data_IF_843290178599
#
_entry.id   IF_843290178599
#
_cell.length_a   1.000
_cell.length_b   1.000
_cell.length_c   1.000
_cell.angle_alpha   90.00
_cell.angle_beta   90.00
_cell.angle_gamma   90.00
#
_symmetry.space_group_name_H-M   'P 1'
#
loop_
_entity.id
_entity.type
_entity.pdbx_description
1 polymer ?
#
# COMPACT_ATOMS: atom_id res chain seq x y z
N UNK A 1 -9.23 -3.35 17.37
CA UNK A 1 -8.58 -4.21 16.65
C UNK A 1 -8.06 -3.30 16.02
N UNK A 2 -6.95 -3.04 15.57
CA UNK A 2 -6.20 -1.96 14.42
C UNK A 2 -5.96 -2.97 13.54
N UNK A 3 -6.54 -2.41 12.21
CA UNK A 3 -6.53 -2.91 10.73
C UNK A 3 -5.31 -2.36 10.29
N UNK A 4 -4.29 -3.32 10.10
CA UNK A 4 -2.92 -2.87 9.78
C UNK A 4 -2.78 -3.63 8.40
N UNK A 5 -2.46 -2.62 6.90
CA UNK A 5 -2.52 -3.75 5.90
C UNK A 5 -0.30 -3.27 5.58
N UNK A 6 0.22 -3.55 4.72
CA UNK A 6 1.58 -4.06 4.61
C UNK A 6 1.70 -3.42 3.46
N UNK A 7 2.59 -2.50 3.09
CA UNK A 7 2.98 -2.06 1.35
C UNK A 7 4.57 -1.86 1.73
N UNK A 8 5.06 -2.34 0.39
CA UNK A 8 6.28 -2.41 -0.10
C UNK A 8 6.59 -0.81 -1.02
N UNK A 9 7.17 -0.10 -0.91
CA UNK A 9 8.47 0.83 -1.93
C UNK A 9 8.67 0.09 -2.74
N UNK A 10 9.15 0.99 -3.88
CA UNK A 10 10.08 0.65 -5.13
C UNK A 10 10.18 1.43 -5.83
N UNK A 11 11.23 1.84 -5.88
CA UNK A 11 11.71 3.12 -6.79
C UNK A 11 11.72 2.40 -8.37
N UNK A 12 11.30 2.88 -8.95
CA UNK A 12 10.99 2.29 -10.81
C UNK A 12 11.52 3.44 -11.74
N UNK A 13 12.76 3.45 -12.18
CA UNK A 13 13.15 4.23 -12.90
C UNK A 13 12.97 6.24 -12.15
N UNK A 14 13.34 6.44 -11.09
CA UNK A 14 13.37 7.64 -10.20
C UNK A 14 11.76 7.65 -10.02
N UNK A 15 10.76 6.68 -10.00
CA UNK A 15 9.65 6.98 -9.75
C UNK A 15 9.49 6.37 -8.31
N UNK A 16 9.23 6.37 -7.37
CA UNK A 16 8.36 5.83 -6.08
C UNK A 16 6.86 5.50 -6.31
N UNK A 17 6.74 3.57 -6.54
CA UNK A 17 5.69 2.92 -6.51
C UNK A 17 5.27 2.18 -5.30
N UNK A 18 4.32 2.45 -4.46
CA UNK A 18 4.03 1.80 -3.91
C UNK A 18 2.88 0.13 -3.90
N UNK A 19 3.56 -0.92 -3.81
CA UNK A 19 2.72 -1.97 -3.93
C UNK A 19 2.40 -2.69 -2.56
N UNK A 20 1.27 -3.19 -2.63
CA UNK A 20 0.70 -4.15 -1.95
C UNK A 20 1.16 -5.24 -1.84
N UNK A 21 1.55 -5.43 -0.47
CA UNK A 21 2.46 -6.38 0.57
C UNK A 21 1.54 -7.43 1.05
N UNK A 22 0.36 -7.54 1.58
CA UNK A 22 -0.54 -8.27 2.18
C UNK A 22 -2.11 -8.29 1.53
N UNK A 23 -2.52 -9.45 1.60
CA UNK A 23 -3.90 -9.72 1.21
C UNK A 23 -4.88 -8.39 0.95
N UNK A 24 -5.06 -7.76 2.27
CA UNK A 24 -5.70 -6.92 2.06
C UNK A 24 -5.30 -5.73 1.28
N UNK A 25 -4.29 -5.50 1.26
CA UNK A 25 -3.69 -4.43 0.60
C UNK A 25 -4.00 -5.02 -1.09
N UNK A 26 -4.09 -6.15 -1.32
CA UNK A 26 -3.89 -6.69 -2.87
C UNK A 26 -5.39 -6.48 -3.01
N UNK A 27 -6.55 -6.96 -2.27
CA UNK A 27 -8.09 -6.42 -2.24
C UNK A 27 -7.89 -5.31 -2.57
N UNK A 28 -7.54 -4.44 -1.71
CA UNK A 28 -7.69 -2.68 -1.49
C UNK A 28 -7.27 -1.85 -3.38
N UNK A 29 -5.91 -2.87 -3.62
CA UNK A 29 -5.87 -1.88 -5.22
C UNK A 29 -6.39 -2.47 -5.71
N UNK A 30 -6.90 -3.65 -6.28
CA UNK A 30 -7.45 -4.02 -6.81
C UNK A 30 -9.19 -3.60 -6.83
N UNK A 31 -9.75 -3.27 -5.60
CA UNK A 31 -11.04 -2.79 -5.56
C UNK A 31 -10.50 -0.96 -6.52
N UNK A 32 -9.56 -0.47 -6.42
CA UNK A 32 -9.33 0.87 -7.08
C UNK A 32 -8.77 0.59 -8.72
N UNK A 33 -9.12 -0.98 -9.21
CA UNK A 33 -8.22 -1.18 -10.48
C UNK A 33 -7.15 -0.22 -10.98
N UNK A 34 -6.66 -0.44 -9.61
CA UNK A 34 -4.69 0.18 -9.88
C UNK A 34 -3.96 -1.18 -9.84
N UNK A 35 -2.97 -1.30 -9.61
CA UNK A 35 -1.76 -2.16 -9.39
C UNK A 35 -0.93 -1.79 -8.48
N UNK A 36 -0.68 -0.69 -8.22
CA UNK A 36 -0.32 0.08 -7.40
C UNK A 36 -0.86 1.57 -6.08
N UNK A 37 -0.49 1.80 -5.24
CA UNK A 37 -1.35 2.77 -4.60
C UNK A 37 -0.86 3.91 -5.34
N UNK A 38 -1.89 5.06 -4.88
CA UNK A 38 -1.43 6.21 -5.22
C UNK A 38 -0.89 6.84 -4.03
N UNK A 39 -0.75 7.97 -3.78
CA UNK A 39 -0.60 8.99 -2.60
C UNK A 39 -2.00 9.62 -2.11
N UNK A 40 -2.99 9.31 -2.82
CA UNK A 40 -4.71 9.58 -2.52
C UNK A 40 -4.98 7.93 -2.26
N UNK A 41 -4.52 7.51 -2.87
CA UNK A 41 -5.57 5.74 -2.28
C UNK A 41 -4.77 5.61 -0.62
N UNK A 42 -3.56 5.75 -0.38
CA UNK A 42 -2.92 5.59 0.74
C UNK A 42 -3.66 6.82 1.95
N UNK A 43 -4.56 8.11 1.56
CA UNK A 43 -4.80 8.68 2.34
C UNK A 43 -6.55 8.10 2.72
N UNK A 44 -7.17 7.82 1.58
CA UNK A 44 -7.79 7.15 1.71
C UNK A 44 -8.12 6.04 2.71
N UNK A 45 -7.29 5.00 2.30
CA UNK A 45 -6.86 4.28 3.11
C UNK A 45 -6.60 3.91 4.67
N UNK A 46 -6.13 5.45 4.64
CA UNK A 46 -5.79 5.82 6.77
C UNK A 46 -7.12 6.06 6.76
N UNK A 47 -7.85 7.08 6.40
CA UNK A 47 -9.13 7.48 6.67
C UNK A 47 -10.17 6.26 6.90
N UNK A 48 -9.90 5.39 6.44
CA UNK A 48 -11.12 4.16 6.36
C UNK A 48 -10.76 3.41 8.00
N UNK A 49 -9.73 4.38 8.21
CA UNK A 49 -9.07 3.62 9.54
C UNK A 49 -8.32 2.31 9.58
N UNK A 50 -7.38 2.26 8.55
CA UNK A 50 -6.28 1.00 8.09
C UNK A 50 -4.86 2.16 8.68
N UNK A 51 -3.85 1.37 9.21
CA UNK A 51 -2.58 1.57 9.51
C UNK A 51 -1.47 0.93 8.87
N UNK A 52 -0.49 1.87 8.33
CA UNK A 52 0.07 1.47 7.00
C UNK A 52 1.59 1.17 7.39
N UNK A 53 1.92 -0.18 7.49
CA UNK A 53 3.18 0.05 7.60
C UNK A 53 4.27 -0.85 6.16
N UNK A 54 5.27 -0.33 5.82
CA UNK A 54 6.12 -0.38 5.13
C UNK A 54 6.88 -1.50 5.40
N UNK A 55 6.68 -2.89 4.45
CA UNK A 55 7.87 -3.84 4.57
C UNK A 55 9.20 -3.39 4.94
N UNK A 56 10.09 -3.47 5.46
CA UNK A 56 11.55 -2.99 5.22
C UNK A 56 12.47 -4.52 4.61
N UNK A 57 12.76 -3.97 3.64
CA UNK A 57 13.77 -4.60 2.64
C UNK A 57 15.03 -5.23 3.59
N UNK A 58 14.54 -6.56 3.80
CA UNK A 58 15.75 -7.28 4.21
C UNK A 58 17.10 -7.21 3.21
N UNK A 59 18.02 -7.01 3.31
CA UNK A 59 19.52 -7.13 2.94
C UNK A 59 20.18 -8.41 2.71
#
# INVERSE_FOLDING_TARGET
>A
MEKTITVTIKNVYGTDRIYPACETSRLLVVLAKAKTFSAADIKTVKALGYSIEVQAKTL
#
